data_IF_259854144447
#
_entry.id   IF_259854144447
#
_cell.length_a   1.000
_cell.length_b   1.000
_cell.length_c   1.000
_cell.angle_alpha   90.00
_cell.angle_beta   90.00
_cell.angle_gamma   90.00
#
_symmetry.space_group_name_H-M   'P 1'
#
loop_
_entity.id
_entity.type
_entity.pdbx_description
1 polymer ?
#
# COMPACT_ATOMS: atom_id res chain seq x y z
N UNK A 1 38.72 12.36 -17.56
CA UNK A 1 37.46 12.40 -17.97
C UNK A 1 37.00 10.73 -16.78
N UNK A 2 37.53 10.45 -15.93
CA UNK A 2 36.57 9.29 -15.06
C UNK A 2 36.22 10.02 -13.48
N UNK A 3 36.60 10.54 -13.13
CA UNK A 3 36.52 11.33 -11.30
C UNK A 3 35.21 11.34 -11.21
N UNK A 4 34.30 11.65 -11.67
CA UNK A 4 32.60 12.39 -11.52
C UNK A 4 32.03 11.08 -10.91
N UNK A 5 31.80 10.19 -12.30
CA UNK A 5 30.99 8.83 -11.82
C UNK A 5 30.97 7.92 -10.48
N UNK A 6 31.89 8.32 -9.64
CA UNK A 6 32.39 7.57 -8.26
C UNK A 6 31.69 8.37 -7.08
N UNK A 7 31.33 9.65 -7.07
CA UNK A 7 30.78 10.45 -5.95
C UNK A 7 29.31 10.16 -6.23
N UNK A 8 29.01 9.96 -7.10
CA UNK A 8 27.61 9.86 -7.46
C UNK A 8 26.91 8.93 -6.74
N UNK A 9 27.32 7.73 -6.74
CA UNK A 9 27.58 6.74 -6.64
C UNK A 9 27.24 5.92 -4.46
N UNK A 10 28.34 6.85 -4.25
CA UNK A 10 28.30 7.03 -2.82
C UNK A 10 27.37 8.04 -2.37
N UNK A 11 27.00 9.11 -2.88
CA UNK A 11 25.54 9.65 -2.33
C UNK A 11 24.09 9.12 -2.57
N UNK A 12 24.17 7.98 -3.67
CA UNK A 12 22.99 7.21 -3.51
C UNK A 12 22.53 5.95 -2.31
N UNK A 13 23.73 5.55 -2.25
CA UNK A 13 23.82 4.29 -1.27
C UNK A 13 23.26 4.70 -0.02
N UNK A 14 23.12 6.37 0.20
CA UNK A 14 22.15 7.02 1.84
C UNK A 14 21.47 6.72 1.54
N UNK A 15 20.56 7.01 0.38
CA UNK A 15 19.21 7.19 -0.14
C UNK A 15 18.53 5.95 0.04
N UNK A 16 18.60 5.12 -0.51
CA UNK A 16 18.43 3.65 -0.85
C UNK A 16 18.74 2.74 -0.10
N UNK A 17 17.59 2.26 1.35
CA UNK A 17 18.28 1.06 1.79
C UNK A 17 17.47 -0.23 1.67
N UNK A 18 18.12 -1.56 1.46
CA UNK A 18 17.62 -2.60 1.84
C UNK A 18 16.61 -3.17 2.74
N UNK A 19 15.37 -3.60 2.46
CA UNK A 19 14.74 -4.00 3.06
C UNK A 19 14.97 -5.55 4.31
N UNK A 20 15.53 -5.71 5.58
CA UNK A 20 15.66 -6.58 6.33
C UNK A 20 14.53 -7.13 6.49
N UNK A 21 13.86 -8.10 5.91
CA UNK A 21 12.28 -8.67 6.45
C UNK A 21 12.87 -9.19 7.61
N UNK A 22 12.70 -9.10 8.56
CA UNK A 22 13.16 -9.90 9.63
C UNK A 22 11.59 -10.85 9.70
N UNK A 23 11.93 -12.37 9.39
CA UNK A 23 11.26 -13.38 10.00
C UNK A 23 10.90 -13.40 11.38
N UNK A 24 9.18 -12.82 12.16
CA UNK A 24 9.18 -13.45 13.07
C UNK A 24 9.18 -15.59 13.20
N UNK A 25 9.30 -15.48 13.83
CA UNK A 25 9.80 -16.66 14.39
C UNK A 25 8.72 -17.58 15.27
N UNK A 26 8.06 -18.40 14.38
CA UNK A 26 6.90 -18.79 14.97
C UNK A 26 7.21 -19.57 16.62
N UNK A 27 6.64 -18.87 17.20
CA UNK A 27 6.85 -20.00 18.85
C UNK A 27 6.07 -21.16 18.90
N UNK A 28 7.16 -22.15 18.64
CA UNK A 28 6.44 -23.72 18.40
C UNK A 28 6.38 -23.86 20.17
N UNK A 29 4.98 -23.72 20.74
CA UNK A 29 4.64 -24.14 21.79
C UNK A 29 4.34 -25.68 21.72
N UNK A 30 5.16 -26.51 22.52
CA UNK A 30 5.57 -28.07 22.37
C UNK A 30 4.28 -28.26 23.71
N UNK A 31 3.39 -28.78 23.12
CA UNK A 31 2.12 -29.57 24.01
C UNK A 31 2.90 -30.91 24.79
N UNK A 32 2.98 -30.94 26.11
CA UNK A 32 3.24 -32.29 26.62
C UNK A 32 2.32 -32.90 26.61
N UNK A 33 2.37 -34.29 26.27
CA UNK A 33 1.29 -35.21 26.12
C UNK A 33 1.39 -36.11 27.29
N UNK A 34 0.66 -36.21 28.29
CA UNK A 34 -0.30 -36.64 29.46
C UNK A 34 -0.73 -37.73 28.59
N UNK A 35 -0.40 -38.95 28.80
CA UNK A 35 -1.44 -40.22 28.64
C UNK A 35 -1.84 -40.89 29.90
N UNK A 36 -3.11 -40.70 30.24
CA UNK A 36 -4.04 -41.25 30.98
C UNK A 36 -4.55 -42.63 30.14
N UNK A 37 -5.03 -44.01 30.94
CA UNK A 37 -5.24 -45.13 30.14
C UNK A 37 -6.60 -44.97 31.18
N UNK A 38 -7.76 -44.94 31.01
CA UNK A 38 -8.67 -45.90 31.99
C UNK A 38 -10.22 -45.90 30.79
N UNK A 39 -10.53 -47.01 30.83
CA UNK A 39 -11.47 -47.58 30.23
C UNK A 39 -12.56 -47.95 30.55
N UNK A 40 -13.85 -47.43 30.06
CA UNK A 40 -15.17 -46.98 30.27
C UNK A 40 -16.27 -47.43 29.30
N UNK A 41 -16.81 -48.84 29.01
CA UNK A 41 -17.47 -48.57 27.86
C UNK A 41 -19.45 -48.01 28.13
N UNK A 42 -19.76 -48.29 27.40
CA UNK A 42 -21.15 -47.61 27.35
C UNK A 42 -21.75 -46.05 27.31
N UNK A 43 -21.75 -45.35 26.14
CA UNK A 43 -23.52 -44.69 25.84
C UNK A 43 -23.45 -44.44 24.13
N UNK A 44 -24.14 -45.40 23.18
CA UNK A 44 -24.59 -44.45 22.01
C UNK A 44 -25.41 -43.48 22.41
N UNK A 45 -25.08 -42.49 22.24
CA UNK A 45 -25.57 -41.09 22.16
C UNK A 45 -25.33 -40.52 20.64
N UNK A 46 -26.55 -41.07 19.25
CA UNK A 46 -26.80 -40.13 18.16
C UNK A 46 -26.88 -39.00 18.19
N UNK A 47 -25.98 -38.14 18.78
CA UNK A 47 -26.04 -36.68 18.18
C UNK A 47 -25.86 -36.02 17.17
N UNK A 48 -26.69 -35.89 16.30
CA UNK A 48 -26.55 -34.74 15.26
C UNK A 48 -25.52 -33.40 15.70
N UNK A 49 -24.36 -33.66 15.49
CA UNK A 49 -23.42 -32.32 15.75
C UNK A 49 -23.84 -31.47 14.00
N UNK A 50 -24.43 -30.18 14.80
CA UNK A 50 -24.77 -29.26 13.92
C UNK A 50 -23.35 -28.55 13.53
N UNK A 51 -22.56 -28.34 12.56
CA UNK A 51 -21.52 -27.89 12.72
C UNK A 51 -21.92 -26.65 11.75
N UNK A 52 -22.18 -25.70 12.93
CA UNK A 52 -22.30 -24.32 12.97
C UNK A 52 -20.94 -24.11 12.35
N UNK A 53 -20.63 -23.70 11.13
CA UNK A 53 -19.63 -23.10 10.56
C UNK A 53 -19.11 -21.14 11.26
N UNK A 54 -18.14 -21.26 11.82
CA UNK A 54 -17.98 -20.13 12.79
C UNK A 54 -17.37 -18.83 11.47
N UNK A 55 -18.07 -18.28 10.89
CA UNK A 55 -17.26 -17.48 10.54
C UNK A 55 -15.74 -16.97 10.59
N UNK A 56 -14.99 -17.67 9.84
CA UNK A 56 -13.14 -17.55 10.22
C UNK A 56 -13.31 -15.99 9.86
N UNK A 57 -13.16 -15.33 11.28
CA UNK A 57 -12.60 -14.18 11.77
C UNK A 57 -11.80 -13.96 10.82
N UNK A 58 -11.58 -13.38 9.59
CA UNK A 58 -10.09 -12.77 9.17
C UNK A 58 -9.22 -12.45 9.66
N UNK A 59 -8.28 -13.22 10.17
CA UNK A 59 -7.09 -12.92 10.69
C UNK A 59 -6.33 -11.78 9.56
N UNK A 60 -6.17 -10.54 10.63
CA UNK A 60 -5.51 -9.26 9.81
C UNK A 60 -4.41 -10.38 9.58
N UNK A 61 -3.80 -10.65 8.15
CA UNK A 61 -2.59 -11.58 8.17
C UNK A 61 -1.31 -10.66 8.43
N UNK A 62 -0.33 -10.69 8.47
CA UNK A 62 0.93 -10.05 8.90
C UNK A 62 1.20 -8.92 7.77
N UNK A 63 0.47 -7.80 8.14
CA UNK A 63 0.46 -6.27 7.32
C UNK A 63 1.94 -6.34 6.60
N UNK A 64 2.99 -6.67 7.03
CA UNK A 64 4.49 -6.29 6.20
C UNK A 64 4.66 -7.79 5.53
N UNK A 65 3.45 -8.34 5.12
CA UNK A 65 3.60 -9.42 4.33
C UNK A 65 3.86 -9.11 2.99
N UNK A 66 4.45 -9.72 1.81
CA UNK A 66 4.87 -9.52 0.55
C UNK A 66 3.09 -9.10 -0.40
N UNK A 67 2.40 -10.03 0.33
CA UNK A 67 1.13 -9.58 -0.45
C UNK A 67 0.22 -8.46 0.46
N UNK A 68 0.37 -8.18 1.44
CA UNK A 68 -0.35 -6.65 1.71
C UNK A 68 0.95 -5.67 1.36
N UNK A 69 2.49 -6.01 1.22
CA UNK A 69 2.98 -4.39 0.72
C UNK A 69 2.79 -4.27 -0.50
N UNK A 70 3.01 -5.26 -1.38
CA UNK A 70 3.19 -4.73 -3.19
C UNK A 70 1.82 -5.37 -3.84
N UNK A 71 0.90 -6.03 -2.91
CA UNK A 71 -0.28 -7.08 -3.67
C UNK A 71 -1.62 -7.20 -3.00
N UNK A 72 -1.88 -6.01 -2.09
CA UNK A 72 -2.43 -5.66 -1.37
C UNK A 72 -4.42 -5.72 -2.69
N UNK A 73 -5.08 -6.48 -1.86
CA UNK A 73 -6.49 -7.12 -2.65
C UNK A 73 -7.22 -5.81 -2.52
N UNK A 74 -7.49 -4.90 -1.23
CA UNK A 74 -8.12 -3.50 -1.05
C UNK A 74 -7.34 -2.39 -1.73
N UNK A 75 -6.15 -2.35 -2.50
CA UNK A 75 -6.14 -1.49 -3.26
C UNK A 75 -5.94 -1.77 -5.06
N UNK A 76 -6.26 -0.68 -5.47
CA UNK A 76 -6.38 -0.99 -7.23
C UNK A 76 -5.27 -0.64 -8.12
N UNK A 77 -4.88 -1.65 -8.60
CA UNK A 77 -3.27 -1.21 -9.45
C UNK A 77 -3.09 0.10 -10.36
N UNK A 78 -2.60 0.79 -10.52
CA UNK A 78 -2.29 1.51 -11.62
C UNK A 78 -0.63 0.99 -12.52
N UNK A 79 -0.89 1.60 -13.44
CA UNK A 79 -0.05 1.08 -14.76
C UNK A 79 -0.08 -0.10 -15.08
N UNK A 80 0.91 -0.70 -15.47
CA UNK A 80 0.60 -2.64 -16.05
C UNK A 80 0.21 -3.46 -14.75
N UNK A 81 -0.70 -4.16 -14.26
CA UNK A 81 -0.82 -4.83 -13.70
C UNK A 81 -0.19 -6.24 -13.17
N UNK A 82 0.66 -6.25 -14.97
CA UNK A 82 1.61 -7.66 -15.15
C UNK A 82 3.11 -7.12 -14.99
N UNK A 83 2.85 -6.45 -14.58
CA UNK A 83 4.38 -5.73 -14.27
C UNK A 83 5.68 -6.46 -13.74
N UNK A 84 6.68 -6.31 -14.35
CA UNK A 84 7.52 -7.42 -13.31
C UNK A 84 8.29 -6.60 -12.40
N UNK A 85 8.14 -5.37 -12.01
CA UNK A 85 8.56 -4.68 -10.59
C UNK A 85 7.41 -3.96 -10.16
N UNK A 86 6.74 -3.65 -8.36
CA UNK A 86 5.91 -3.30 -8.07
C UNK A 86 6.95 -2.06 -7.61
N UNK A 87 5.59 -0.85 -7.82
CA UNK A 87 6.01 0.26 -7.31
C UNK A 87 5.02 0.42 -6.30
N UNK A 88 5.65 0.72 -4.84
CA UNK A 88 4.23 1.38 -4.01
C UNK A 88 4.99 2.48 -3.23
N UNK A 89 3.77 4.06 -3.29
CA UNK A 89 3.56 5.32 -3.01
C UNK A 89 3.11 5.61 -2.03
N UNK A 90 3.51 5.87 -0.50
CA UNK A 90 2.42 6.01 0.55
C UNK A 90 2.40 7.67 0.26
N UNK A 91 1.43 8.44 0.08
CA UNK A 91 1.52 9.60 -0.23
C UNK A 91 -0.07 10.05 0.27
N UNK A 92 0.15 11.44 0.43
CA UNK A 92 -1.04 12.76 0.65
C UNK A 92 -1.44 13.32 -0.08
N UNK A 93 -2.88 13.85 -0.62
CA UNK A 93 -2.95 15.06 -1.27
C UNK A 93 -3.06 15.94 -0.99
N UNK A 94 -2.19 16.65 0.14
CA UNK A 94 -2.12 17.89 0.79
C UNK A 94 -0.33 18.43 1.16
N UNK A 95 0.34 16.72 0.26
CA UNK A 95 1.14 16.92 0.36
C UNK A 95 2.43 17.47 -0.91
N UNK A 96 2.88 18.97 -0.75
CA UNK A 96 3.18 19.86 -2.11
C UNK A 96 4.34 18.57 -2.72
N UNK A 97 5.07 18.19 -2.01
CA UNK A 97 6.03 17.32 -2.72
C UNK A 97 5.58 15.96 -3.48
N UNK A 98 4.26 15.43 -2.78
CA UNK A 98 3.77 14.22 -3.75
C UNK A 98 2.91 14.93 -4.70
N UNK A 99 2.53 15.86 -5.18
CA UNK A 99 2.14 16.73 -6.07
C UNK A 99 3.22 17.18 -7.21
N UNK A 100 4.31 17.41 -6.83
CA UNK A 100 5.52 17.90 -7.54
C UNK A 100 5.63 16.12 -8.30
N UNK A 101 5.70 15.20 -7.54
CA UNK A 101 6.60 14.03 -8.43
C UNK A 101 5.34 13.19 -8.56
N UNK A 102 4.02 13.56 -8.86
CA UNK A 102 3.16 12.79 -9.08
C UNK A 102 3.47 12.89 -10.91
N UNK A 103 3.70 14.21 -11.44
CA UNK A 103 3.76 13.93 -12.96
C UNK A 103 5.58 13.16 -13.91
N UNK A 104 5.98 13.35 -13.04
CA UNK A 104 7.91 12.33 -12.83
C UNK A 104 7.50 10.96 -12.81
N UNK A 105 6.58 10.68 -11.51
CA UNK A 105 6.10 9.31 -11.30
C UNK A 105 5.82 8.57 -12.92
N UNK A 106 4.27 9.26 -12.92
CA UNK A 106 3.13 9.28 -14.24
C UNK A 106 3.94 9.35 -15.44
N UNK A 107 5.05 10.08 -15.93
CA UNK A 107 6.02 9.50 -16.77
C UNK A 107 7.04 8.24 -16.97
N UNK A 108 7.49 8.28 -15.83
CA UNK A 108 8.59 7.02 -15.52
C UNK A 108 7.48 6.14 -15.83
N UNK A 109 6.27 5.71 -15.03
CA UNK A 109 5.26 4.54 -15.21
C UNK A 109 5.36 4.09 -16.78
N UNK A 110 4.87 5.10 -17.35
CA UNK A 110 4.42 5.20 -18.54
C UNK A 110 5.65 5.36 -19.83
N UNK A 111 6.66 5.23 -19.58
CA UNK A 111 7.93 5.11 -20.58
C UNK A 111 8.68 3.79 -20.56
N UNK A 112 8.38 3.26 -19.18
CA UNK A 112 8.73 2.29 -19.10
C UNK A 112 7.68 1.37 -19.18
N UNK A 113 6.21 1.29 -19.46
CA UNK A 113 5.25 -0.15 -19.76
C UNK A 113 5.36 -0.99 -18.93
N UNK A 114 6.37 -1.39 -17.48
CA UNK A 114 6.53 -2.75 -17.37
C UNK A 114 6.36 -2.25 -15.92
N UNK A 115 5.87 -1.48 -15.36
CA UNK A 115 5.56 -1.49 -13.91
C UNK A 115 4.33 -1.35 -13.48
N UNK A 116 4.18 -1.87 -12.11
CA UNK A 116 3.00 -2.17 -11.41
C UNK A 116 2.75 -1.09 -10.32
N UNK A 117 1.94 0.35 -10.40
CA UNK A 117 2.08 1.11 -9.41
C UNK A 117 0.90 0.85 -8.43
N UNK A 118 0.68 1.18 -7.06
CA UNK A 118 0.24 0.93 -6.06
C UNK A 118 0.15 2.20 -5.17
N UNK A 119 -0.54 2.90 -5.18
CA UNK A 119 -0.98 4.02 -4.16
C UNK A 119 -1.13 3.87 -3.20
N UNK A 120 -0.73 4.12 -1.96
CA UNK A 120 -1.28 3.86 -0.51
C UNK A 120 -1.51 5.04 -0.21
N UNK A 121 -2.68 5.50 0.70
CA UNK A 121 -2.85 6.78 1.39
C UNK A 121 -2.45 6.55 2.26
N UNK A 122 -1.67 7.71 2.97
CA UNK A 122 -0.93 8.17 4.02
C UNK A 122 -1.36 9.08 4.35
N UNK A 123 -2.51 9.97 4.57
CA UNK A 123 -2.92 11.41 4.86
C UNK A 123 -2.68 11.66 6.41
N UNK A 124 -0.87 12.39 6.13
CA UNK A 124 -0.61 13.07 7.32
C UNK A 124 -0.87 14.75 7.66
N UNK A 125 -1.34 15.49 6.78
CA UNK A 125 -1.64 16.52 6.76
C UNK A 125 -3.10 17.04 7.02
N UNK A 126 -3.82 16.20 8.37
CA UNK A 126 -5.17 16.98 8.51
C UNK A 126 -6.27 16.38 8.29
N UNK A 127 -7.31 17.21 8.60
CA UNK A 127 -8.45 16.38 8.30
C UNK A 127 -9.09 16.30 6.87
N UNK A 128 -9.11 17.24 6.03
CA UNK A 128 -9.00 17.63 4.64
C UNK A 128 -8.15 16.14 4.10
N UNK A 129 -7.16 16.04 4.50
CA UNK A 129 -6.29 15.10 3.97
C UNK A 129 -6.95 13.79 4.08
N UNK A 130 -7.58 13.33 5.61
CA UNK A 130 -8.25 11.80 5.83
C UNK A 130 -8.97 12.04 5.07
N UNK A 131 -10.31 13.26 4.78
CA UNK A 131 -11.34 12.86 4.13
C UNK A 131 -11.25 12.71 2.85
N UNK A 132 -10.37 13.32 1.94
CA UNK A 132 -10.06 12.99 0.56
C UNK A 132 -9.66 11.62 0.44
N UNK A 133 -8.92 11.38 1.68
CA UNK A 133 -8.56 9.50 1.09
C UNK A 133 -9.32 8.46 1.29
N UNK A 134 -10.19 9.01 2.41
CA UNK A 134 -11.75 8.04 2.63
C UNK A 134 -12.65 8.31 1.40
N UNK A 135 -12.46 9.60 0.67
CA UNK A 135 -13.72 9.49 -0.20
C UNK A 135 -13.04 8.79 -1.65
N UNK A 136 -12.00 9.08 -1.83
CA UNK A 136 -10.87 8.26 -2.84
C UNK A 136 -10.99 6.83 -2.72
N UNK A 137 -10.70 6.12 -1.79
CA UNK A 137 -10.68 4.85 -1.53
C UNK A 137 -12.37 4.40 -1.81
N UNK A 138 -13.30 5.04 -1.05
CA UNK A 138 -14.65 4.66 -1.40
C UNK A 138 -15.00 4.58 -2.84
N UNK A 139 -14.42 5.45 -4.29
CA UNK A 139 -14.86 4.97 -5.59
C UNK A 139 -14.08 3.84 -6.02
N UNK A 140 -13.06 3.00 -5.33
CA UNK A 140 -13.68 1.54 -5.85
C UNK A 140 -14.28 1.08 -6.30
N UNK A 141 -15.47 1.05 -5.51
CA UNK A 141 -16.89 0.71 -5.73
C UNK A 141 -17.22 0.73 -7.53
N UNK A 142 -16.79 1.93 -7.60
CA UNK A 142 -17.26 2.73 -9.30
C UNK A 142 -15.86 2.30 -9.82
N UNK A 143 -14.95 1.30 -9.70
CA UNK A 143 -14.14 1.61 -10.38
C UNK A 143 -13.14 2.32 -10.64
N UNK A 144 -13.24 3.53 -10.23
CA UNK A 144 -12.59 4.67 -10.21
C UNK A 144 -11.09 5.30 -9.16
N UNK A 145 -10.72 4.53 -8.66
CA UNK A 145 -10.04 4.94 -7.71
C UNK A 145 -8.61 5.29 -8.17
N UNK A 146 -8.08 5.21 -9.20
CA UNK A 146 -7.03 5.36 -10.04
C UNK A 146 -7.56 6.73 -10.04
N UNK A 147 -8.36 6.83 -11.48
CA UNK A 147 -8.78 8.20 -11.47
C UNK A 147 -9.36 8.84 -10.69
N UNK A 148 -9.43 9.18 -9.50
CA UNK A 148 -10.24 9.62 -8.43
C UNK A 148 -8.24 9.98 -7.82
N UNK A 149 -7.69 9.29 -7.60
CA UNK A 149 -6.17 9.93 -7.07
C UNK A 149 -5.51 11.01 -7.87
N UNK A 150 -5.28 10.24 -9.37
CA UNK A 150 -4.58 11.24 -10.06
C UNK A 150 -5.15 12.71 -10.22
N UNK A 151 -6.63 13.19 -9.78
CA UNK A 151 -7.75 13.97 -10.88
C UNK A 151 -7.38 14.91 -8.82
N UNK A 152 -7.01 14.28 -7.93
CA UNK A 152 -6.67 14.70 -6.66
C UNK A 152 -4.98 15.44 -6.73
N UNK A 153 -4.53 14.25 -6.80
CA UNK A 153 -2.70 14.69 -7.00
C UNK A 153 -2.45 16.20 -8.37
N UNK A 154 -3.01 15.86 -9.23
CA UNK A 154 -3.09 16.92 -10.01
C UNK A 154 -3.19 18.34 -9.53
N UNK A 155 -4.01 18.55 -8.59
CA UNK A 155 -4.59 19.68 -7.67
C UNK A 155 -3.34 20.93 -7.16
N UNK A 156 -3.73 21.92 -7.99
CA UNK A 156 -2.22 23.10 -7.97
C UNK A 156 -2.43 23.62 -7.04
N UNK A 157 -3.53 23.63 -5.97
CA UNK A 157 -3.58 24.39 -4.47
C UNK A 157 -3.62 23.15 -3.84
N UNK A 158 -3.99 23.68 -2.26
CA UNK A 158 -4.28 22.75 -1.25
C UNK A 158 -5.83 22.36 -1.46
N UNK A 159 -5.78 20.90 -0.98
CA UNK A 159 -7.09 20.48 -1.55
C UNK A 159 -7.83 20.65 0.16
N UNK A 160 -9.30 21.21 0.13
CA UNK A 160 -10.00 21.62 1.10
C UNK A 160 -11.40 19.99 0.90
N UNK A 161 -12.04 19.80 1.93
CA UNK A 161 -13.58 18.86 1.74
C UNK A 161 -13.93 18.78 0.12
N UNK A 162 -14.35 20.30 0.20
CA UNK A 162 -15.58 20.74 -0.68
C UNK A 162 -14.54 20.78 -2.02
N UNK A 163 -13.20 21.16 -2.09
CA UNK A 163 -12.61 21.16 -3.34
C UNK A 163 -12.57 19.75 -3.52
N UNK A 164 -12.12 18.67 -2.52
CA UNK A 164 -11.86 17.15 -3.19
C UNK A 164 -13.49 16.99 -4.10
N UNK A 165 -14.56 17.15 -3.42
CA UNK A 165 -15.71 17.17 -3.86
C UNK A 165 -15.77 17.65 -5.41
N UNK A 166 -15.51 18.84 -5.31
CA UNK A 166 -15.51 19.36 -7.05
C UNK A 166 -14.70 18.78 -7.82
N UNK A 167 -13.22 18.27 -7.45
CA UNK A 167 -12.40 18.23 -8.26
C UNK A 167 -12.87 16.86 -9.10
N UNK A 168 -13.07 16.06 -8.00
CA UNK A 168 -13.44 14.36 -8.27
C UNK A 168 -15.10 14.57 -9.13
N UNK A 169 -15.99 15.38 -8.95
CA UNK A 169 -17.37 15.41 -9.62
C UNK A 169 -16.95 16.02 -11.12
N UNK A 170 -15.93 16.93 -11.03
CA UNK A 170 -15.13 17.51 -12.85
C UNK A 170 -14.43 16.16 -13.12
N UNK A 171 -13.51 15.54 -12.60
CA UNK A 171 -13.12 14.19 -13.33
C UNK A 171 -13.86 13.12 -13.37
N UNK A 172 -15.52 13.21 -13.17
CA UNK A 172 -16.46 12.05 -13.93
C UNK A 172 -16.73 11.15 -12.77
N UNK A 173 -16.09 11.37 -11.31
CA UNK A 173 -16.70 10.95 -10.18
C UNK A 173 -17.91 11.02 -9.77
N UNK A 174 -18.67 10.31 -9.65
CA UNK A 174 -20.57 10.19 -8.57
C UNK A 174 -19.82 10.50 -7.29
N UNK A 175 -19.83 11.23 -6.81
CA UNK A 175 -18.97 11.66 -5.91
C UNK A 175 -20.82 11.30 -4.46
N UNK A 176 -21.94 11.52 -5.08
CA UNK A 176 -22.98 11.33 -4.29
C UNK A 176 -22.59 9.76 -3.54
N UNK A 177 -22.64 9.18 -5.00
CA UNK A 177 -22.17 7.33 -4.82
C UNK A 177 -20.83 7.29 -3.59
N UNK A 178 -19.66 7.92 -3.96
CA UNK A 178 -18.92 7.50 -3.22
C UNK A 178 -18.85 8.01 -1.72
N UNK A 179 -19.97 9.35 -1.58
CA UNK A 179 -19.82 9.27 -0.10
C UNK A 179 -20.71 8.49 0.71
N UNK A 180 -22.00 8.20 -0.32
CA UNK A 180 -22.60 6.68 0.62
C UNK A 180 -21.95 5.36 0.69
N UNK A 181 -20.75 5.24 -0.31
CA UNK A 181 -19.82 4.11 -0.50
C UNK A 181 -18.61 3.71 0.71
N UNK A 182 -18.24 5.51 1.20
CA UNK A 182 -17.34 5.91 2.18
C UNK A 182 -18.63 5.78 3.67
N UNK A 183 -19.41 5.69 3.40
CA UNK A 183 -20.50 5.54 4.84
C UNK A 183 -20.82 3.81 5.40
N UNK A 184 -21.45 3.55 3.93
CA UNK A 184 -21.60 1.85 4.24
C UNK A 184 -20.33 1.37 4.22
N UNK A 185 -19.12 1.57 4.13
CA UNK A 185 -17.68 0.82 4.50
C UNK A 185 -16.47 1.63 4.93
N UNK A 186 -17.20 2.56 5.73
CA UNK A 186 -16.21 2.98 6.64
C UNK A 186 -15.52 2.33 7.86
N UNK A 187 -16.04 1.80 7.88
CA UNK A 187 -15.05 0.37 9.15
C UNK A 187 -13.77 0.29 8.27
N UNK A 188 -13.87 -0.84 7.26
CA UNK A 188 -13.38 -1.22 6.34
C UNK A 188 -12.26 0.22 5.77
N UNK A 189 -12.79 1.35 5.43
CA UNK A 189 -11.54 2.30 4.82
C UNK A 189 -10.54 2.90 5.74
N UNK A 190 -11.46 2.95 7.21
CA UNK A 190 -10.40 3.29 8.24
C UNK A 190 -9.30 1.98 8.41
N UNK A 191 -9.59 1.11 8.58
CA UNK A 191 -8.39 0.06 8.58
C UNK A 191 -7.55 -0.37 7.63
N UNK A 192 -7.66 0.00 6.11
CA UNK A 192 -7.01 0.32 4.93
C UNK A 192 -5.96 1.13 5.44
N UNK A 193 -6.46 2.37 5.76
CA UNK A 193 -5.85 3.77 6.35
C UNK A 193 -4.92 3.60 7.53
N UNK A 194 -5.23 2.72 8.25
CA UNK A 194 -4.59 2.60 10.02
C UNK A 194 -3.83 1.35 9.41
N UNK A 195 -3.57 0.45 8.49
CA UNK A 195 -2.95 -0.47 7.96
C UNK A 195 -1.64 0.49 7.13
N UNK A 196 -2.16 1.28 5.96
CA UNK A 196 -0.87 2.31 5.41
C UNK A 196 0.17 3.06 6.16
N UNK A 197 -0.65 3.60 7.34
CA UNK A 197 0.04 4.03 8.35
C UNK A 197 0.87 3.59 8.87
N UNK A 198 0.32 2.54 9.88
CA UNK A 198 1.16 1.22 10.48
C UNK A 198 2.30 1.05 9.72
N UNK A 199 2.28 0.58 8.04
CA UNK A 199 3.19 -0.24 7.17
C UNK A 199 4.43 1.45 6.90
N UNK A 200 3.92 2.58 6.96
CA UNK A 200 4.88 3.46 6.81
C UNK A 200 5.03 4.22 8.23
N UNK A 201 4.94 3.22 8.78
CA UNK A 201 5.63 3.61 10.77
C UNK A 201 6.78 2.81 10.55
N UNK A 202 6.46 1.29 10.37
CA UNK A 202 7.08 -0.16 10.07
C UNK A 202 8.36 0.37 8.98
N UNK A 203 8.13 0.87 8.02
CA UNK A 203 9.57 1.17 7.00
C UNK A 203 10.25 2.07 7.90
N UNK A 204 9.78 3.19 8.69
CA UNK A 204 10.82 4.47 8.74
C UNK A 204 10.23 5.21 8.30
N UNK A 205 9.31 5.26 7.51
CA UNK A 205 8.73 6.40 6.81
C UNK A 205 8.61 8.11 7.50
N UNK A 206 9.23 9.03 7.52
CA UNK A 206 9.25 9.88 7.96
C UNK A 206 8.39 11.32 7.14
N UNK A 207 7.90 10.98 6.00
CA UNK A 207 6.84 11.48 5.91
C UNK A 207 6.58 11.11 4.04
N UNK A 208 5.62 11.95 3.65
CA UNK A 208 5.41 11.46 2.27
C UNK A 208 6.06 12.79 1.35
N UNK A 209 6.07 12.08 -0.08
CA UNK A 209 5.87 10.72 -0.59
C UNK A 209 7.12 9.93 0.09
N UNK A 210 6.72 8.54 0.37
CA UNK A 210 8.16 7.59 0.35
C UNK A 210 7.84 6.38 -0.76
N UNK A 211 8.47 5.51 -1.23
CA UNK A 211 8.11 4.42 -1.63
C UNK A 211 9.00 3.08 -1.47
N UNK A 212 8.32 2.17 -2.02
CA UNK A 212 8.90 1.11 -1.92
C UNK A 212 9.32 0.47 -3.24
N UNK A 213 10.39 0.57 -4.14
CA UNK A 213 10.81 0.07 -5.50
C UNK A 213 11.49 -1.49 -5.44
N UNK A 214 10.84 -2.49 -5.33
CA UNK A 214 11.16 -4.13 -5.36
C UNK A 214 11.38 -3.75 -3.83
N UNK A 215 12.62 -4.16 -3.21
CA UNK A 215 12.82 -4.37 -1.89
C UNK A 215 13.63 -3.31 -1.25
N UNK A 216 13.62 -1.95 -2.17
CA UNK A 216 14.31 -0.82 -1.62
C UNK A 216 13.01 0.39 -0.96
N UNK A 217 13.80 0.95 -0.23
CA UNK A 217 13.19 2.13 0.28
C UNK A 217 13.68 3.21 -0.31
N UNK A 218 12.94 4.67 -0.63
CA UNK A 218 13.14 5.51 -1.43
C UNK A 218 12.04 6.55 -0.58
N UNK A 219 13.03 7.68 -0.27
CA UNK A 219 12.18 8.91 0.87
C UNK A 219 12.54 10.06 0.44
N UNK A 220 10.85 10.82 -0.10
CA UNK A 220 11.11 11.95 -0.49
C UNK A 220 10.61 12.29 -2.02
N UNK A 221 10.70 13.59 -2.44
CA UNK A 221 10.16 13.45 -4.02
C UNK A 221 11.58 13.71 -4.72
N UNK A 222 11.68 13.08 -5.73
CA UNK A 222 12.94 12.86 -6.74
C UNK A 222 12.69 13.16 -7.85
N UNK A 223 13.90 12.98 -9.05
CA UNK A 223 13.98 13.44 -10.16
C UNK A 223 13.81 12.05 -11.21
N UNK A 224 13.25 12.25 -12.34
CA UNK A 224 13.17 11.10 -13.31
C UNK A 224 14.72 10.06 -13.19
N UNK A 225 15.90 10.68 -13.37
CA UNK A 225 16.49 9.99 -13.55
C UNK A 225 16.89 9.03 -12.11
N UNK A 226 16.85 9.36 -10.64
CA UNK A 226 16.87 8.30 -9.53
C UNK A 226 15.88 7.78 -9.77
N UNK A 227 14.58 7.57 -10.13
CA UNK A 227 13.45 6.66 -10.20
C UNK A 227 14.08 5.59 -11.02
N UNK A 228 14.73 5.84 -12.14
CA UNK A 228 14.58 4.79 -13.52
C UNK A 228 16.19 4.31 -12.99
N UNK A 229 17.16 5.09 -12.08
CA UNK A 229 18.54 3.97 -11.29
C UNK A 229 17.49 2.82 -10.43
N UNK A 230 16.70 3.44 -9.47
CA UNK A 230 15.91 2.71 -8.47
C UNK A 230 15.37 1.41 -9.55
N UNK A 231 14.53 1.61 -10.18
CA UNK A 231 14.00 0.82 -10.99
C UNK A 231 15.19 -0.23 -11.75
N UNK A 232 16.04 0.09 -12.29
CA UNK A 232 16.94 -0.78 -13.00
C UNK A 232 17.75 -1.62 -11.80
N UNK A 233 18.05 -0.81 -10.85
CA UNK A 233 18.96 -1.57 -9.44
C UNK A 233 17.74 -2.65 -8.64
N UNK A 234 16.30 -2.49 -8.82
CA UNK A 234 15.42 -3.36 -7.80
C UNK A 234 15.23 -4.46 -9.42
N UNK A 235 15.10 -3.96 -10.36
CA UNK A 235 15.40 -5.67 -10.92
C UNK A 235 16.44 -6.50 -11.03
N UNK A 236 17.49 -5.29 -11.41
CA UNK A 236 18.77 -6.81 -10.98
C UNK A 236 19.18 -7.43 -9.95
N UNK A 237 18.31 -6.54 -8.84
CA UNK A 237 18.39 -7.36 -7.80
C UNK A 237 17.22 -8.54 -7.61
N UNK A 238 16.27 -8.59 -8.25
CA UNK A 238 15.14 -9.90 -8.47
C UNK A 238 16.12 -10.62 -9.54
N UNK A 239 16.77 -10.13 -10.38
CA UNK A 239 17.16 -11.19 -11.24
C UNK A 239 18.40 -12.33 -10.82
N UNK A 240 19.10 -11.67 -9.82
CA UNK A 240 20.52 -12.32 -8.89
C UNK A 240 20.22 -12.35 -7.80
N UNK A 241 18.80 -12.95 -7.40
CA UNK A 241 18.55 -14.05 -6.28
C UNK A 241 17.47 -14.97 -6.50
#
# INVERSE_FOLDING_TARGET
MHLHKARSLLLWYGLVKPMIVKRAAAAQTTMKKTTDNSISRRLFITGSLAFTAMPALAQDGDIFSEQMIWRDPSIPVAGNVKGDLTIVEYSDFNCPYCRKVFPVMQKVVREDGNIRLVYKLWPIFGPASVYSAQLVLATRGQGKYVQAYDALMSSTSRVTEAGADKTLAAAGIDVSRAKQDLQKNKSEIETILKRHHAQADGFSFQGTPSFIIGKFRLFGAHDEEVFKQAIADARKMLKGG
#
